data_IF_532205218583
#
_entry.id   IF_532205218583
#
_cell.length_a   1.000
_cell.length_b   1.000
_cell.length_c   1.000
_cell.angle_alpha   90.00
_cell.angle_beta   90.00
_cell.angle_gamma   90.00
#
_symmetry.space_group_name_H-M   'P 1'
#
loop_
_entity.id
_entity.type
_entity.pdbx_description
1 polymer ?
#
# COMPACT_ATOMS: atom_id res chain seq x y z
N UNK A 1 7.56 16.04 7.55
CA UNK A 1 7.88 14.85 7.49
C UNK A 1 8.83 14.81 6.68
N UNK A 2 9.81 14.46 6.70
CA UNK A 2 10.63 14.31 6.17
C UNK A 2 11.58 13.04 5.97
N UNK A 3 11.83 12.27 6.17
CA UNK A 3 11.68 11.25 5.74
C UNK A 3 12.97 11.11 4.40
N UNK A 4 13.24 11.93 3.95
CA UNK A 4 14.23 11.63 2.86
C UNK A 4 14.85 10.68 2.34
N UNK A 5 15.85 10.45 2.86
CA UNK A 5 16.46 9.15 2.98
C UNK A 5 16.20 8.10 2.42
N UNK A 6 15.27 7.24 3.21
CA UNK A 6 14.86 6.12 3.56
C UNK A 6 14.42 6.05 2.35
N UNK A 7 13.57 7.29 1.74
CA UNK A 7 12.39 6.42 0.86
C UNK A 7 12.89 6.27 -0.51
N UNK A 8 14.35 6.44 -0.65
CA UNK A 8 15.26 5.87 -1.36
C UNK A 8 14.94 4.69 -2.41
N UNK A 9 14.48 3.66 -1.68
CA UNK A 9 13.99 2.49 -1.98
C UNK A 9 12.60 2.83 -2.54
N UNK A 10 11.88 3.27 -2.13
CA UNK A 10 10.46 3.59 -2.30
C UNK A 10 10.26 4.36 -3.35
N UNK A 11 11.05 5.37 -3.66
CA UNK A 11 11.55 6.58 -4.55
C UNK A 11 11.39 5.44 -6.17
N UNK A 12 12.21 4.53 -5.39
CA UNK A 12 12.81 3.96 -6.79
C UNK A 12 11.61 3.43 -7.25
N UNK A 13 11.39 2.58 -6.57
CA UNK A 13 9.93 1.74 -7.17
C UNK A 13 9.03 2.91 -7.80
N UNK A 14 8.36 3.61 -7.76
CA UNK A 14 7.74 4.38 -7.66
C UNK A 14 8.50 5.05 -9.49
N UNK A 15 9.78 5.42 -9.33
CA UNK A 15 10.39 5.62 -10.82
C UNK A 15 9.91 4.41 -11.62
N UNK A 16 10.14 3.08 -11.18
CA UNK A 16 9.50 2.21 -11.95
C UNK A 16 8.31 2.47 -12.67
N UNK A 17 7.18 2.41 -12.08
CA UNK A 17 6.30 3.24 -12.43
C UNK A 17 5.89 4.04 -13.28
N UNK A 18 6.90 5.02 -13.11
CA UNK A 18 6.12 5.62 -14.09
C UNK A 18 6.54 5.87 -15.83
N UNK A 19 7.39 4.72 -15.54
CA UNK A 19 8.13 4.16 -17.13
C UNK A 19 6.78 3.93 -17.74
N UNK A 20 6.13 3.06 -17.16
CA UNK A 20 5.06 2.40 -17.71
C UNK A 20 3.52 3.47 -17.18
N UNK A 21 3.81 4.37 -16.87
CA UNK A 21 2.67 5.17 -17.46
C UNK A 21 2.50 5.40 -18.44
N UNK A 22 3.60 5.74 -19.24
CA UNK A 22 3.47 5.87 -20.36
C UNK A 22 2.07 6.18 -20.92
N UNK A 23 1.87 4.85 -20.14
CA UNK A 23 0.76 4.63 -21.29
C UNK A 23 -0.25 4.98 -20.42
N UNK A 24 -0.73 5.92 -20.21
CA UNK A 24 -2.14 6.20 -20.30
C UNK A 24 -3.36 6.11 -20.77
N UNK A 25 -4.13 5.75 -20.59
CA UNK A 25 -5.45 4.70 -21.07
C UNK A 25 -6.23 5.12 -19.96
N UNK A 26 -6.58 6.07 -19.97
CA UNK A 26 -8.16 6.85 -19.24
C UNK A 26 -8.49 5.65 -18.81
N UNK A 27 -9.38 5.02 -19.62
CA UNK A 27 -9.89 4.00 -19.43
C UNK A 27 -9.35 2.84 -18.69
N UNK A 28 -8.48 2.93 -17.95
CA UNK A 28 -7.95 1.80 -17.11
C UNK A 28 -8.09 2.93 -15.79
N UNK A 29 -8.13 3.75 -15.43
CA UNK A 29 -8.52 4.63 -14.27
C UNK A 29 -8.62 3.63 -13.41
N UNK A 30 -10.24 3.66 -13.81
CA UNK A 30 -10.86 2.86 -12.66
C UNK A 30 -10.35 1.05 -12.43
N UNK A 31 -9.63 0.93 -13.32
CA UNK A 31 -9.18 -0.58 -13.23
C UNK A 31 -7.87 -1.06 -12.88
N UNK A 32 -7.24 0.35 -12.75
CA UNK A 32 -6.14 0.77 -12.24
C UNK A 32 -5.76 0.58 -11.01
N UNK A 33 -6.39 0.17 -10.21
CA UNK A 33 -6.50 -0.31 -8.82
C UNK A 33 -6.03 -1.65 -8.53
N UNK A 34 -7.38 -2.45 -9.77
CA UNK A 34 -7.17 -3.78 -9.64
C UNK A 34 -5.90 -4.34 -10.34
N UNK A 35 -5.46 -3.96 -11.42
CA UNK A 35 -4.49 -4.17 -11.83
C UNK A 35 -2.89 -3.55 -11.23
N UNK A 36 -2.95 -2.52 -10.48
CA UNK A 36 -1.75 -2.11 -9.58
C UNK A 36 -2.09 -3.89 -8.30
N UNK A 37 -2.89 -3.84 -7.87
CA UNK A 37 -2.85 -5.36 -6.89
C UNK A 37 -2.46 -6.34 -7.14
N UNK A 38 -2.76 -6.80 -8.37
CA UNK A 38 -2.45 -7.87 -9.38
C UNK A 38 -0.92 -7.75 -9.37
N UNK A 39 -0.65 -6.86 -9.81
CA UNK A 39 1.18 -6.90 -10.25
C UNK A 39 1.61 -6.96 -8.48
N UNK A 40 1.06 -6.52 -7.43
CA UNK A 40 1.53 -6.35 -6.13
C UNK A 40 2.03 -7.85 -6.12
N UNK A 41 1.11 -8.67 -6.39
CA UNK A 41 0.64 -9.76 -5.58
C UNK A 41 1.70 -10.70 -6.07
N UNK A 42 1.96 -10.26 -7.29
CA UNK A 42 2.71 -11.39 -8.28
C UNK A 42 3.74 -11.00 -7.69
N UNK A 43 4.70 -9.76 -8.07
CA UNK A 43 5.94 -9.34 -7.20
C UNK A 43 6.50 -9.88 -5.76
N UNK A 44 5.96 -11.13 -5.56
CA UNK A 44 6.44 -11.34 -3.68
C UNK A 44 8.13 -11.82 -3.91
N UNK A 45 9.00 -10.86 -2.92
CA UNK A 45 10.29 -10.78 -3.17
C UNK A 45 10.72 -12.29 -1.56
N UNK A 46 9.56 -12.12 -1.55
CA UNK A 46 10.19 -12.88 -0.37
C UNK A 46 9.85 -14.58 -0.24
N UNK A 47 9.79 -15.61 0.48
CA UNK A 47 9.36 -16.91 0.51
C UNK A 47 8.59 -16.79 1.93
N UNK A 48 7.79 -17.08 1.86
CA UNK A 48 6.60 -16.95 3.16
C UNK A 48 5.92 -15.48 3.19
N UNK A 49 5.65 -14.75 2.55
CA UNK A 49 4.90 -13.95 1.88
C UNK A 49 3.70 -14.18 1.76
N UNK A 50 2.87 -13.69 1.89
CA UNK A 50 1.42 -14.26 1.87
C UNK A 50 0.68 -13.15 1.14
N UNK A 51 1.06 -12.68 0.15
CA UNK A 51 1.04 -11.89 -0.72
C UNK A 51 -1.02 -12.22 -1.51
N UNK A 52 -0.91 -13.25 -2.01
CA UNK A 52 -1.98 -14.03 -2.43
C UNK A 52 -3.48 -13.96 -1.58
N UNK A 53 -3.18 -14.27 -0.32
CA UNK A 53 -3.92 -13.90 0.69
C UNK A 53 -3.96 -12.14 0.76
N UNK A 54 -3.12 -11.56 0.65
CA UNK A 54 -3.55 -10.14 1.26
C UNK A 54 -4.25 -9.79 -0.24
N UNK A 55 -3.98 -10.06 -1.59
CA UNK A 55 -4.83 -9.87 -2.81
C UNK A 55 -6.13 -10.23 -2.04
N UNK A 56 -6.70 -11.33 -1.94
CA UNK A 56 -8.23 -11.23 -1.71
C UNK A 56 -8.39 -11.04 -0.79
N UNK A 57 -7.77 -10.80 0.54
CA UNK A 57 -8.75 -9.45 1.27
C UNK A 57 -8.52 -8.20 0.85
N UNK A 58 -7.99 -7.53 0.08
CA UNK A 58 -8.32 -6.43 -0.42
C UNK A 58 -9.45 -6.19 -1.22
N UNK A 59 -9.37 -6.97 -2.45
CA UNK A 59 -10.27 -7.26 -3.26
C UNK A 59 -11.59 -7.24 -2.61
N UNK A 60 -11.75 -7.92 -1.60
CA UNK A 60 -13.32 -7.72 -1.07
C UNK A 60 -13.20 -6.95 -0.19
N UNK A 61 -12.50 -6.07 0.53
CA UNK A 61 -12.69 -4.50 0.94
C UNK A 61 -13.15 -3.43 -0.11
N UNK A 62 -12.64 -3.92 -1.48
CA UNK A 62 -12.98 -3.07 -2.77
C UNK A 62 -13.84 -3.19 -3.12
N UNK A 63 -14.45 -4.26 -3.14
CA UNK A 63 -15.53 -4.42 -3.98
C UNK A 63 -16.81 -4.52 -2.79
N UNK A 64 -16.79 -4.42 -1.41
CA UNK A 64 -17.69 -4.31 -0.35
C UNK A 64 -17.34 -2.64 0.44
N UNK A 65 -16.76 -1.78 -0.28
CA UNK A 65 -16.49 -0.61 0.30
C UNK A 65 -16.25 -0.35 1.37
N UNK A 66 -15.34 -1.46 1.99
CA UNK A 66 -15.18 -1.74 3.49
C UNK A 66 -14.34 -0.48 4.11
N UNK A 67 -14.60 0.00 5.31
CA UNK A 67 -13.65 0.84 5.89
C UNK A 67 -12.75 -0.15 6.46
N UNK A 68 -12.74 -1.11 7.22
CA UNK A 68 -11.45 -1.91 7.80
C UNK A 68 -11.31 -3.03 6.88
N UNK A 69 -10.01 -2.83 6.98
CA UNK A 69 -8.70 -4.12 6.22
C UNK A 69 -7.98 -4.77 7.32
N UNK A 70 -8.20 -5.75 7.23
CA UNK A 70 -6.70 -6.53 8.46
C UNK A 70 -5.68 -7.48 7.40
N UNK A 71 -4.45 -6.88 7.52
CA UNK A 71 -3.63 -7.51 6.97
C UNK A 71 -2.83 -7.82 7.54
N UNK A 72 -2.72 -8.12 8.49
CA UNK A 72 -1.85 -8.63 10.17
C UNK A 72 -1.36 -9.85 9.73
N UNK A 73 0.16 -10.46 10.30
CA UNK A 73 0.16 -11.65 10.06
C UNK A 73 0.78 -11.94 8.53
N UNK A 74 1.05 -11.73 7.71
CA UNK A 74 0.82 -12.23 5.99
C UNK A 74 2.28 -11.97 5.98
N UNK A 75 3.84 -11.81 7.11
CA UNK A 75 4.72 -11.44 6.91
C UNK A 75 5.13 -10.80 5.27
N UNK A 76 4.60 -9.69 5.27
CA UNK A 76 4.83 -8.80 3.61
C UNK A 76 5.79 -7.38 4.12
N UNK A 77 6.53 -7.52 2.61
CA UNK A 77 7.69 -7.02 2.70
C UNK A 77 7.70 -5.31 2.46
N UNK A 78 6.12 -5.33 1.23
CA UNK A 78 5.91 -4.10 1.05
C UNK A 78 4.33 -3.98 1.33
N UNK A 79 3.78 -2.71 1.31
CA UNK A 79 2.77 -2.39 1.39
C UNK A 79 2.09 -2.31 -0.13
N UNK A 80 0.74 -2.82 0.07
CA UNK A 80 -0.11 -3.36 -1.17
C UNK A 80 -0.99 -2.19 -1.51
N UNK A 81 -1.56 -2.18 -2.75
CA UNK A 81 -2.54 -0.92 -2.68
C UNK A 81 -3.82 -0.84 -1.83
N UNK A 82 -4.30 -0.21 -1.68
CA UNK A 82 -5.05 -0.12 -0.04
C UNK A 82 -6.32 0.43 -0.53
N UNK A 83 -7.39 0.24 -0.92
CA UNK A 83 -8.72 0.65 -1.13
C UNK A 83 -8.73 2.22 -0.52
N UNK A 84 -9.58 3.50 -1.13
CA UNK A 84 -9.40 4.64 -0.65
C UNK A 84 -10.84 4.64 0.13
N UNK A 85 -11.89 3.45 0.54
CA UNK A 85 -12.52 3.65 0.93
C UNK A 85 -11.97 3.08 2.77
N UNK A 86 -10.78 3.02 2.90
CA UNK A 86 -10.39 1.93 3.92
C UNK A 86 -9.62 3.07 5.23
N UNK A 87 -10.32 3.46 6.37
CA UNK A 87 -10.04 4.37 7.17
C UNK A 87 -9.61 3.15 8.31
N UNK A 88 -9.17 2.04 8.51
CA UNK A 88 -9.09 1.37 9.66
C UNK A 88 -7.77 0.21 9.24
N UNK A 89 -6.70 0.52 9.52
CA UNK A 89 -6.00 -0.66 8.63
C UNK A 89 -5.09 -1.24 9.90
N UNK A 90 -5.06 -2.58 9.33
CA UNK A 90 -4.20 -3.22 10.66
C UNK A 90 -3.00 -4.23 9.66
N UNK A 91 -1.87 -3.98 9.96
CA UNK A 91 -0.50 -3.90 8.99
C UNK A 91 -0.04 -5.18 10.67
N UNK A 92 -0.25 -5.42 11.32
CA UNK A 92 0.51 -5.76 12.12
C UNK A 92 1.11 -6.88 11.87
N UNK A 93 2.25 -6.96 12.96
CA UNK A 93 3.18 -8.06 12.77
C UNK A 93 3.74 -9.08 11.28
N UNK A 94 3.63 -7.65 9.87
CA UNK A 94 4.84 -7.94 8.54
C UNK A 94 6.20 -7.63 9.04
N UNK A 95 7.24 -7.46 7.91
CA UNK A 95 8.32 -6.94 7.49
C UNK A 95 8.26 -5.80 6.76
N UNK A 96 7.26 -4.97 7.07
CA UNK A 96 7.28 -3.70 6.20
C UNK A 96 8.68 -2.53 6.80
N UNK A 97 8.71 -1.76 6.16
CA UNK A 97 10.32 -0.80 6.57
C UNK A 97 9.49 0.76 6.04
N UNK A 98 8.94 0.57 4.26
CA UNK A 98 8.94 1.87 3.81
C UNK A 98 7.45 1.93 3.42
N UNK A 99 6.82 3.08 3.89
CA UNK A 99 5.26 3.12 3.67
C UNK A 99 4.94 4.49 3.14
N UNK A 100 3.87 4.34 2.32
CA UNK A 100 3.90 5.16 1.68
C UNK A 100 2.74 5.56 1.79
N UNK A 101 1.74 6.35 2.86
CA UNK A 101 0.37 6.48 2.53
C UNK A 101 0.03 7.73 1.80
N UNK A 102 0.51 8.77 0.97
CA UNK A 102 -0.07 9.63 0.66
C UNK A 102 -1.09 9.42 -0.47
N UNK A 103 -1.92 7.91 -0.91
CA UNK A 103 -3.21 8.13 -1.59
C UNK A 103 -3.94 7.96 -0.69
N UNK A 104 -3.47 7.71 0.64
CA UNK A 104 -4.80 7.13 1.67
C UNK A 104 -5.04 8.12 2.70
N UNK A 105 -6.05 9.20 2.19
CA UNK A 105 -6.13 10.32 2.82
C UNK A 105 -7.33 9.52 3.66
N UNK A 106 -8.14 8.60 3.52
CA UNK A 106 -8.85 8.54 4.61
C UNK A 106 -8.34 7.67 5.63
N UNK A 107 -7.19 7.10 5.72
CA UNK A 107 -7.08 6.29 7.05
C UNK A 107 -6.55 7.76 8.41
N UNK A 108 -7.26 6.44 9.03
CA UNK A 108 -7.52 7.16 10.22
C UNK A 108 -6.52 6.90 11.75
N UNK A 109 -6.76 5.04 11.72
CA UNK A 109 -6.46 4.29 12.23
C UNK A 109 -5.22 3.22 12.10
N UNK A 110 -4.01 3.08 12.10
CA UNK A 110 -3.49 2.30 11.27
C UNK A 110 -2.70 1.53 12.25
N UNK A 111 -2.31 0.45 12.36
CA UNK A 111 -1.63 -0.45 13.60
C UNK A 111 -0.83 -0.73 12.78
N UNK A 112 0.53 -0.80 12.93
CA UNK A 112 2.02 -1.16 12.48
C UNK A 112 2.92 -1.98 13.48
N UNK A 113 2.41 -2.43 14.41
CA UNK A 113 2.61 -3.39 15.33
C UNK A 113 3.79 -3.95 14.74
N UNK A 114 5.21 -4.17 15.40
CA UNK A 114 5.71 -5.43 15.17
C UNK A 114 6.24 -5.30 13.20
N UNK A 115 6.69 -4.58 12.91
CA UNK A 115 7.31 -4.85 11.80
C UNK A 115 8.03 -3.79 12.09
N UNK A 116 9.16 -3.64 10.81
CA UNK A 116 11.06 -2.99 10.89
C UNK A 116 10.74 -1.58 10.28
N UNK A 117 9.59 -0.90 10.56
CA UNK A 117 9.83 0.37 10.24
C UNK A 117 10.49 1.62 10.14
N UNK A 118 10.96 2.28 8.87
CA UNK A 118 12.01 2.83 8.54
C UNK A 118 11.60 4.58 8.57
N UNK A 119 10.70 4.40 7.43
CA UNK A 119 9.85 5.49 7.08
C UNK A 119 8.57 5.57 6.70
N UNK A 120 8.05 6.71 7.15
CA UNK A 120 6.54 6.46 6.59
C UNK A 120 5.67 7.96 6.37
N UNK A 121 5.30 8.18 5.18
CA UNK A 121 4.78 9.00 4.54
C UNK A 121 3.25 9.30 4.25
N UNK A 122 3.13 10.16 4.55
CA UNK A 122 1.77 10.59 4.97
C UNK A 122 1.08 11.55 3.94
N UNK A 123 -0.26 11.72 3.90
CA UNK A 123 -0.88 12.43 2.70
C UNK A 123 -0.32 14.24 3.31
N UNK A 124 -0.59 14.86 2.17
CA UNK A 124 0.10 16.18 2.21
C UNK A 124 -1.00 16.94 4.19
N UNK A 125 -0.17 17.49 4.77
CA UNK A 125 -0.76 17.84 5.92
C UNK A 125 -1.52 18.74 5.81
N UNK A 126 -1.11 19.80 4.86
CA UNK A 126 -1.64 21.44 5.17
C UNK A 126 -3.11 20.86 5.76
N UNK A 127 -3.53 20.17 5.35
CA UNK A 127 -4.85 19.90 5.45
C UNK A 127 -5.22 19.31 7.41
N UNK A 128 -4.71 18.76 7.49
CA UNK A 128 -4.35 18.40 9.22
C UNK A 128 -4.62 19.54 10.08
N UNK A 129 -4.40 20.69 10.22
CA UNK A 129 -4.50 20.95 10.88
C UNK A 129 -5.42 21.55 11.86
#
# INVERSE_FOLDING_TARGET
MIMTNINTACVKNNASYQFNNALPNKETISSNFCERLEQWGNKSLNNGEERAIAVERIKEAYNSNMASLDLSYLDLSELPPIPSTVNTLNLENNCLTCLDFTDNASLVNINLSFNKINTITFPNESNLE
#
